data_IF_913179540191
#
_entry.id   IF_913179540191
#
_cell.length_a   1.000
_cell.length_b   1.000
_cell.length_c   1.000
_cell.angle_alpha   90.00
_cell.angle_beta   90.00
_cell.angle_gamma   90.00
#
_symmetry.space_group_name_H-M   'P 1'
#
loop_
_entity.id
_entity.type
_entity.pdbx_description
1 polymer ?
#
# COMPACT_ATOMS: atom_id res chain seq x y z
N UNK A 1 10.76 0.32 -6.19
CA UNK A 1 11.48 1.31 -6.65
C UNK A 1 10.75 2.29 -7.03
N UNK A 2 10.39 3.07 -8.15
CA UNK A 2 9.35 4.21 -8.64
C UNK A 2 8.52 4.79 -7.69
N UNK A 3 8.00 3.61 -6.56
CA UNK A 3 7.07 4.26 -5.21
C UNK A 3 7.93 5.09 -4.54
N UNK A 4 9.40 4.14 -4.28
CA UNK A 4 9.46 6.08 -3.74
C UNK A 4 10.21 6.87 -3.91
N UNK A 5 10.30 6.97 -5.18
CA UNK A 5 10.63 8.01 -6.04
C UNK A 5 9.06 9.23 -6.09
N UNK A 6 7.77 8.36 -6.42
CA UNK A 6 6.43 9.37 -5.95
C UNK A 6 6.66 9.54 -4.67
N UNK A 7 7.30 8.84 -3.43
CA UNK A 7 6.60 9.44 -2.19
C UNK A 7 7.81 10.82 -1.96
N UNK A 8 8.49 10.88 -2.71
CA UNK A 8 9.78 11.96 -2.74
C UNK A 8 9.37 13.64 -3.44
N UNK A 9 8.45 13.07 -4.29
CA UNK A 9 7.96 14.43 -4.89
C UNK A 9 7.15 15.00 -4.29
N UNK A 10 6.76 16.59 -4.05
CA UNK A 10 6.15 16.93 -3.04
C UNK A 10 4.93 17.12 -3.87
N UNK A 11 3.55 17.76 -3.65
CA UNK A 11 2.42 17.86 -4.06
C UNK A 11 3.02 19.71 -4.36
N UNK A 12 2.60 20.17 -5.75
CA UNK A 12 2.85 21.12 -6.12
C UNK A 12 2.05 22.34 -5.24
N UNK A 13 0.24 21.79 -4.43
CA UNK A 13 -0.53 23.01 -4.12
C UNK A 13 -0.22 23.42 -2.99
N UNK A 14 0.92 23.10 -2.52
CA UNK A 14 1.27 22.93 -0.91
C UNK A 14 2.58 22.84 -0.12
N UNK A 15 3.42 21.86 -1.50
CA UNK A 15 4.68 21.51 -1.20
C UNK A 15 5.40 20.16 0.19
N UNK A 16 4.03 19.68 0.45
CA UNK A 16 4.77 18.83 1.47
C UNK A 16 4.29 17.74 0.05
N UNK A 17 5.81 16.33 0.68
CA UNK A 17 6.07 15.72 -0.55
C UNK A 17 4.73 14.53 0.23
N UNK A 18 4.08 13.43 -0.68
CA UNK A 18 3.31 12.21 -0.62
C UNK A 18 3.79 11.60 0.20
N UNK A 19 5.23 11.25 0.01
CA UNK A 19 5.74 10.05 1.32
C UNK A 19 5.72 10.63 2.81
N UNK A 20 4.86 12.10 2.99
CA UNK A 20 4.60 12.28 4.73
C UNK A 20 5.61 12.71 4.78
N UNK A 21 6.61 12.87 4.83
CA UNK A 21 8.01 12.93 5.41
C UNK A 21 8.30 10.91 6.44
N UNK A 22 7.85 10.45 6.44
CA UNK A 22 8.06 8.85 5.99
C UNK A 22 9.11 8.12 6.63
N UNK A 23 9.33 7.49 7.39
CA UNK A 23 11.61 7.57 7.73
C UNK A 23 11.27 6.10 7.46
N UNK A 24 10.43 5.67 6.54
CA UNK A 24 10.49 4.03 5.73
C UNK A 24 11.32 3.07 6.77
N UNK A 25 12.37 2.28 6.91
CA UNK A 25 12.10 1.19 7.57
C UNK A 25 12.27 1.64 9.36
N UNK A 26 12.84 2.68 9.24
CA UNK A 26 13.24 3.79 11.05
C UNK A 26 11.93 4.13 11.06
N UNK A 27 10.29 3.78 10.55
CA UNK A 27 9.35 4.81 11.14
C UNK A 27 8.54 3.84 12.50
N UNK A 28 7.59 4.02 13.27
CA UNK A 28 6.70 3.63 13.98
C UNK A 28 6.00 3.06 13.18
N UNK A 29 5.40 3.11 12.44
CA UNK A 29 4.15 2.24 11.25
C UNK A 29 4.64 0.96 11.09
N UNK A 30 5.85 0.17 11.22
CA UNK A 30 6.28 -1.26 11.95
C UNK A 30 6.67 -1.89 13.24
N UNK A 31 6.43 -2.75 13.42
CA UNK A 31 6.74 -3.69 14.91
C UNK A 31 8.08 -3.14 14.86
N UNK A 32 8.92 -2.38 16.17
CA UNK A 32 10.42 -2.45 16.22
C UNK A 32 11.09 -3.47 16.93
N UNK A 33 11.57 -4.69 15.93
CA UNK A 33 12.16 -5.08 16.78
C UNK A 33 13.86 -4.78 17.45
N UNK A 34 13.87 -5.04 18.29
CA UNK A 34 15.06 -4.71 19.53
C UNK A 34 16.26 -5.30 18.65
N UNK A 35 16.81 -5.90 17.37
CA UNK A 35 17.82 -6.27 17.06
C UNK A 35 18.45 -5.25 15.91
N UNK A 36 17.86 -4.23 15.78
CA UNK A 36 18.07 -3.37 14.53
C UNK A 36 17.91 -2.00 14.94
N UNK A 37 18.11 -1.39 15.73
CA UNK A 37 18.34 -0.13 16.44
C UNK A 37 19.68 0.34 15.69
N UNK A 38 19.25 0.49 14.11
CA UNK A 38 19.99 2.02 13.85
C UNK A 38 19.99 3.23 14.68
N UNK A 39 20.87 3.97 15.69
CA UNK A 39 20.67 4.62 16.81
C UNK A 39 20.20 5.62 15.90
N UNK A 40 19.25 5.91 15.58
CA UNK A 40 18.41 7.00 15.26
C UNK A 40 17.42 6.96 16.31
N UNK A 41 17.37 6.27 17.05
CA UNK A 41 16.53 6.89 18.22
C UNK A 41 16.21 8.81 17.89
N UNK A 42 16.03 8.96 17.00
CA UNK A 42 15.49 10.60 17.18
C UNK A 42 14.26 10.76 17.93
N UNK A 43 14.72 11.47 19.03
CA UNK A 43 14.51 11.83 20.07
C UNK A 43 13.75 13.45 19.91
N UNK A 44 13.88 13.33 18.41
CA UNK A 44 13.46 14.52 17.92
C UNK A 44 11.33 14.97 18.17
N UNK A 45 11.55 15.01 18.96
CA UNK A 45 9.70 15.42 19.12
C UNK A 45 9.28 16.80 18.76
N UNK A 46 10.01 17.39 18.25
CA UNK A 46 10.26 18.89 17.52
C UNK A 46 10.37 19.01 16.47
N UNK A 47 9.93 19.50 15.44
CA UNK A 47 10.45 20.06 13.88
C UNK A 47 10.00 19.37 12.89
N UNK A 48 9.04 17.95 12.45
CA UNK A 48 9.00 17.51 11.40
C UNK A 48 8.54 16.61 11.61
N UNK A 49 6.99 16.34 11.22
CA UNK A 49 5.97 15.37 11.58
C UNK A 49 6.00 14.38 11.05
N UNK A 50 5.86 13.21 11.05
CA UNK A 50 5.69 12.03 9.89
C UNK A 50 4.42 11.52 10.10
N UNK A 51 3.73 11.22 9.21
CA UNK A 51 2.76 10.32 8.48
C UNK A 51 3.24 8.92 7.89
N UNK A 52 2.41 8.08 7.44
CA UNK A 52 2.23 7.23 6.58
C UNK A 52 2.70 7.54 5.19
N UNK A 53 3.31 6.77 3.90
CA UNK A 53 3.40 7.31 2.68
C UNK A 53 2.60 6.49 1.70
N UNK A 54 2.25 7.79 0.67
CA UNK A 54 1.28 7.58 -0.07
C UNK A 54 1.16 6.40 -0.97
N UNK A 55 2.60 5.99 -1.59
CA UNK A 55 2.84 5.17 -2.74
C UNK A 55 3.96 3.99 -2.24
N UNK A 56 4.94 3.90 -1.00
CA UNK A 56 5.42 3.10 -0.57
C UNK A 56 5.08 2.26 0.36
N UNK A 57 5.18 0.48 0.53
CA UNK A 57 5.11 -0.26 1.15
C UNK A 57 6.27 -0.43 2.53
N UNK A 58 7.84 0.23 2.31
CA UNK A 58 8.74 0.17 2.96
C UNK A 58 8.48 0.96 4.10
N UNK A 59 8.93 0.01 5.34
CA UNK A 59 8.80 0.16 6.89
C UNK A 59 7.17 0.47 7.42
N UNK A 60 6.21 -0.09 6.52
CA UNK A 60 4.46 0.02 6.59
C UNK A 60 4.32 -1.58 7.25
N UNK A 61 3.54 -1.77 8.24
CA UNK A 61 2.73 -2.98 8.23
C UNK A 61 3.73 -4.02 8.64
N UNK A 62 3.63 -4.97 8.59
CA UNK A 62 4.75 -6.29 8.49
C UNK A 62 5.60 -6.45 7.62
N UNK A 63 6.61 -7.06 7.82
CA UNK A 63 7.82 -7.51 7.14
C UNK A 63 7.60 -9.26 7.25
N UNK A 64 7.29 -9.41 6.21
CA UNK A 64 6.96 -10.95 5.91
C UNK A 64 7.79 -11.66 4.84
N UNK A 65 8.26 -12.95 5.61
CA UNK A 65 8.77 -13.92 5.58
C UNK A 65 7.83 -14.46 3.67
N UNK A 66 8.14 -14.32 2.51
CA UNK A 66 7.14 -15.27 1.39
C UNK A 66 7.17 -16.44 1.23
N UNK A 67 7.63 -17.13 1.82
CA UNK A 67 8.45 -18.44 1.88
C UNK A 67 7.11 -19.62 2.06
N UNK A 68 5.85 -19.37 2.92
CA UNK A 68 4.85 -19.08 3.39
C UNK A 68 3.91 -19.52 2.40
N UNK A 69 3.83 -18.13 1.22
CA UNK A 69 3.16 -18.03 0.87
C UNK A 69 3.01 -19.27 -1.01
N UNK A 70 1.91 -18.55 -2.37
CA UNK A 70 2.49 -18.63 -3.56
C UNK A 70 3.42 -19.39 -4.12
N UNK A 71 4.39 -18.68 -3.82
CA UNK A 71 6.09 -18.33 -4.33
C UNK A 71 6.59 -19.27 -4.01
N UNK A 72 6.65 -19.96 -2.04
CA UNK A 72 7.52 -20.63 -1.65
C UNK A 72 6.88 -22.20 -1.67
N UNK A 73 5.88 -22.32 -2.06
CA UNK A 73 5.26 -23.88 -2.23
C UNK A 73 5.32 -24.42 -3.49
N UNK A 74 6.39 -23.70 -4.63
CA UNK A 74 6.78 -24.45 -5.74
C UNK A 74 8.45 -25.29 -5.25
N UNK A 75 8.26 -26.06 -4.61
CA UNK A 75 9.31 -27.26 -5.60
C UNK A 75 9.03 -27.79 -6.59
N UNK A 76 9.95 -27.79 -7.84
CA UNK A 76 10.12 -28.14 -9.16
C UNK A 76 9.65 -29.79 -9.05
N UNK A 77 9.24 -30.01 -9.26
CA UNK A 77 9.09 -31.51 -9.46
C UNK A 77 9.43 -32.15 -10.61
N UNK A 78 9.92 -31.52 -11.77
CA UNK A 78 10.26 -31.37 -13.16
C UNK A 78 11.82 -31.08 -13.19
N UNK A 79 12.86 -31.24 -12.73
CA UNK A 79 14.22 -31.10 -12.81
C UNK A 79 14.62 -30.12 -13.46
N UNK A 80 15.11 -29.25 -12.57
CA UNK A 80 16.26 -28.17 -13.36
C UNK A 80 15.91 -26.77 -13.79
N UNK A 81 15.06 -26.04 -12.94
CA UNK A 81 15.47 -24.54 -13.35
C UNK A 81 14.96 -23.77 -11.75
N UNK A 82 16.15 -23.23 -11.14
CA UNK A 82 15.99 -22.29 -10.17
C UNK A 82 15.10 -21.43 -10.49
N UNK A 83 14.10 -20.59 -10.25
CA UNK A 83 13.90 -18.82 -11.14
C UNK A 83 15.05 -18.36 -10.29
N UNK A 84 15.82 -17.92 -11.56
CA UNK A 84 17.16 -16.93 -11.56
C UNK A 84 17.25 -16.17 -10.95
N UNK A 85 15.91 -15.60 -10.25
CA UNK A 85 15.69 -14.03 -10.33
C UNK A 85 15.37 -13.74 -9.06
N UNK A 86 14.88 -14.45 -8.07
CA UNK A 86 14.26 -14.24 -6.23
C UNK A 86 15.04 -15.13 -5.49
N UNK A 87 15.59 -14.71 -4.95
CA UNK A 87 16.44 -15.75 -3.73
C UNK A 87 15.51 -15.68 -2.74
N UNK A 88 14.61 -16.65 -2.89
CA UNK A 88 13.29 -17.07 -1.77
C UNK A 88 14.04 -17.06 -0.34
N UNK A 89 15.27 -17.29 0.23
CA UNK A 89 15.65 -17.04 1.48
C UNK A 89 15.79 -15.79 1.87
N UNK A 90 15.30 -14.56 0.69
CA UNK A 90 16.01 -13.48 0.81
C UNK A 90 14.65 -12.36 0.74
N UNK A 91 13.64 -13.00 0.32
CA UNK A 91 12.70 -12.27 -0.05
C UNK A 91 11.58 -11.57 0.91
N UNK A 92 12.14 -10.62 1.49
CA UNK A 92 11.06 -10.09 3.29
C UNK A 92 10.57 -8.85 2.91
N UNK A 93 9.64 -8.57 1.65
CA UNK A 93 8.36 -7.63 1.20
C UNK A 93 7.84 -7.04 2.81
N UNK A 94 7.90 -5.96 2.77
CA UNK A 94 6.77 -5.26 3.83
C UNK A 94 5.19 -5.31 3.03
N UNK A 95 4.33 -5.68 4.26
CA UNK A 95 2.83 -6.25 3.69
C UNK A 95 2.16 -4.72 3.56
N UNK A 96 2.51 -3.55 3.19
CA UNK A 96 2.25 -2.28 3.41
C UNK A 96 0.92 -2.23 4.19
N UNK A 97 -0.05 -1.20 4.16
CA UNK A 97 -1.24 -0.96 4.95
C UNK A 97 -2.45 -1.96 4.76
N UNK A 98 -3.57 -2.18 5.58
CA UNK A 98 -4.43 -3.26 5.11
C UNK A 98 -3.69 -4.93 5.19
N UNK A 99 -3.16 -5.13 5.80
CA UNK A 99 -2.49 -6.66 6.42
C UNK A 99 -3.28 -7.18 6.67
N UNK A 100 -3.64 -8.54 6.74
CA UNK A 100 -4.73 -9.71 7.04
C UNK A 100 -3.61 -10.99 7.38
N UNK A 101 -2.62 -10.70 8.00
CA UNK A 101 -2.07 -11.85 8.55
C UNK A 101 -2.80 -12.54 9.80
N UNK A 102 -2.92 -13.61 9.52
CA UNK A 102 -3.23 -14.39 10.63
C UNK A 102 -2.33 -14.37 11.96
N UNK A 103 -3.26 -14.45 13.19
CA UNK A 103 -2.94 -14.66 14.16
C UNK A 103 -1.90 -16.01 14.79
N UNK A 104 -0.82 -15.85 15.16
CA UNK A 104 -0.43 -16.94 16.13
C UNK A 104 -0.12 -17.08 17.34
N UNK A 105 -0.62 -18.56 17.97
CA UNK A 105 -1.29 -18.44 19.34
C UNK A 105 -0.43 -19.50 19.63
N UNK A 106 0.81 -19.15 20.37
CA UNK A 106 1.90 -20.20 20.27
C UNK A 106 2.94 -19.95 22.11
N UNK A 107 2.78 -20.75 23.03
CA UNK A 107 3.23 -20.58 24.22
C UNK A 107 3.52 -18.52 24.96
N UNK A 108 1.92 -18.81 25.12
CA UNK A 108 1.94 -17.20 25.34
C UNK A 108 2.62 -15.82 24.68
N UNK A 109 3.22 -16.41 23.72
CA UNK A 109 3.89 -14.96 22.88
C UNK A 109 1.88 -15.18 21.79
N UNK A 110 1.56 -13.78 21.73
CA UNK A 110 0.49 -13.26 20.38
C UNK A 110 2.14 -12.90 19.44
N UNK A 111 1.70 -13.70 18.25
CA UNK A 111 2.49 -13.29 16.75
C UNK A 111 1.54 -12.78 15.84
N UNK A 112 2.00 -12.45 14.63
CA UNK A 112 1.35 -12.86 13.19
C UNK A 112 2.17 -13.66 12.46
N UNK A 113 1.68 -14.99 11.91
CA UNK A 113 1.87 -15.65 10.89
C UNK A 113 2.57 -14.66 9.19
N UNK A 114 3.10 -15.38 8.59
CA UNK A 114 3.87 -14.59 7.50
C UNK A 114 2.60 -14.44 6.35
N UNK A 115 1.38 -15.21 6.07
CA UNK A 115 0.49 -15.33 5.59
C UNK A 115 -1.52 -15.46 6.08
N UNK A 116 -1.93 -15.33 5.00
CA UNK A 116 -3.23 -15.77 5.30
C UNK A 116 -3.26 -17.23 4.89
N UNK A 117 -4.36 -17.80 5.90
CA UNK A 117 -5.23 -19.24 5.48
C UNK A 117 -6.05 -19.14 4.50
N UNK A 118 -6.43 -19.96 3.59
CA UNK A 118 -7.41 -20.08 3.19
C UNK A 118 -9.05 -20.25 4.03
N UNK A 119 -8.70 -21.10 4.47
CA UNK A 119 -10.04 -21.05 5.67
C UNK A 119 -10.13 -19.68 6.22
N UNK A 120 -9.23 -18.98 6.65
CA UNK A 120 -9.82 -17.57 7.48
C UNK A 120 -10.13 -16.61 6.30
N UNK A 121 -9.46 -16.61 5.10
CA UNK A 121 -9.62 -16.19 3.91
C UNK A 121 -11.22 -16.13 3.26
N UNK A 122 -11.86 -17.26 3.22
CA UNK A 122 -12.99 -17.72 2.51
C UNK A 122 -14.10 -18.19 3.17
N UNK A 123 -14.11 -18.09 4.67
CA UNK A 123 -14.75 -17.87 6.06
C UNK A 123 -15.63 -19.53 5.64
N UNK A 124 -14.54 -20.44 5.17
CA UNK A 124 -14.74 -22.09 5.04
C UNK A 124 -14.81 -22.57 6.95
N UNK A 125 -14.43 -22.25 8.06
CA UNK A 125 -14.48 -22.40 8.95
C UNK A 125 -15.66 -22.27 10.13
N UNK A 126 -15.97 -21.45 9.57
CA UNK A 126 -17.60 -20.97 10.20
C UNK A 126 -19.12 -21.12 9.79
N UNK A 127 -19.47 -23.02 9.28
CA UNK A 127 -20.63 -23.33 8.71
C UNK A 127 -21.85 -23.53 9.48
N UNK A 128 -21.74 -23.04 10.92
CA UNK A 128 -22.43 -23.36 11.73
C UNK A 128 -23.14 -22.08 12.72
N UNK A 129 -23.69 -21.14 11.92
CA UNK A 129 -24.38 -19.80 12.77
C UNK A 129 -25.79 -20.38 11.54
N UNK A 130 -26.95 -20.57 12.28
CA UNK A 130 -28.36 -21.07 11.62
C UNK A 130 -28.71 -19.82 11.42
N UNK A 131 -28.46 -18.74 10.40
CA UNK A 131 -29.02 -17.59 9.65
C UNK A 131 -28.90 -17.59 8.27
N UNK A 132 -30.39 -17.98 8.31
CA UNK A 132 -30.79 -18.08 6.55
C UNK A 132 -30.92 -16.94 5.77
N UNK A 133 -29.93 -15.36 5.83
CA UNK A 133 -30.02 -14.49 5.56
C UNK A 133 -28.10 -13.79 5.16
N UNK A 134 -27.13 -14.64 5.69
CA UNK A 134 -26.12 -14.03 5.88
C UNK A 134 -25.08 -14.67 4.56
N UNK A 135 -24.83 -13.51 3.21
CA UNK A 135 -24.37 -13.97 2.43
C UNK A 135 -22.62 -13.25 2.70
N UNK A 136 -21.79 -14.41 2.72
CA UNK A 136 -20.10 -13.92 3.24
C UNK A 136 -19.33 -13.14 2.02
N UNK A 137 -18.90 -12.44 1.93
CA UNK A 137 -18.05 -11.67 1.55
C UNK A 137 -17.39 -12.48 0.74
N UNK A 138 -16.72 -13.11 1.45
CA UNK A 138 -15.32 -14.45 1.37
C UNK A 138 -15.93 -15.87 0.25
N UNK A 139 -17.01 -15.83 0.21
CA UNK A 139 -17.42 -17.00 -0.50
C UNK A 139 -19.01 -16.54 -1.15
N UNK A 140 -19.28 -15.63 -1.90
CA UNK A 140 -20.80 -14.94 -2.25
C UNK A 140 -21.59 -16.09 -3.21
N UNK A 141 -20.55 -16.85 -4.34
CA UNK A 141 -21.18 -17.49 -5.01
C UNK A 141 -21.55 -19.01 -4.39
N UNK A 142 -20.97 -19.29 -2.77
CA UNK A 142 -20.91 -20.43 -2.45
C UNK A 142 -20.16 -22.05 -2.85
N UNK A 143 -18.94 -21.09 -3.35
CA UNK A 143 -17.87 -21.95 -3.74
C UNK A 143 -17.25 -23.42 -2.77
N UNK A 144 -17.15 -24.37 -3.04
CA UNK A 144 -16.71 -25.73 -2.18
C UNK A 144 -15.00 -26.16 -3.00
N UNK A 145 -14.41 -26.54 -1.90
CA UNK A 145 -13.19 -27.17 -2.65
C UNK A 145 -13.02 -28.61 -3.00
N UNK A 146 -12.22 -28.44 -4.08
CA UNK A 146 -12.49 -29.44 -5.02
C UNK A 146 -10.65 -30.09 -4.63
N UNK A 147 -10.94 -31.16 -4.65
CA UNK A 147 -9.61 -32.41 -4.70
C UNK A 147 -9.65 -33.13 -5.83
N UNK A 148 -7.78 -32.78 -6.18
CA UNK A 148 -7.36 -33.89 -7.16
C UNK A 148 -6.57 -35.74 -6.49
N UNK A 149 -7.46 -36.40 -7.27
CA UNK A 149 -6.72 -37.57 -7.39
C UNK A 149 -5.32 -37.39 -8.03
N UNK A 150 -4.50 -38.85 -8.08
CA UNK A 150 -2.92 -39.07 -8.66
C UNK A 150 -3.29 -39.30 -10.07
N UNK A 151 -4.64 -39.63 -10.35
CA UNK A 151 -4.75 -39.30 -12.02
C UNK A 151 -5.72 -37.98 -12.47
N UNK A 152 -5.82 -36.88 -12.00
CA UNK A 152 -6.12 -35.99 -12.60
C UNK A 152 -7.49 -36.20 -12.41
N UNK A 153 -8.66 -36.86 -11.81
CA UNK A 153 -9.86 -36.79 -11.42
C UNK A 153 -10.26 -35.42 -10.06
N UNK A 154 -11.07 -34.71 -10.45
CA UNK A 154 -11.76 -34.09 -9.60
C UNK A 154 -12.74 -34.59 -8.40
N UNK A 155 -12.76 -34.77 -7.33
CA UNK A 155 -13.55 -35.12 -6.50
C UNK A 155 -13.40 -34.54 -5.32
N UNK A 156 -15.09 -33.67 -4.90
CA UNK A 156 -15.06 -33.35 -3.88
C UNK A 156 -15.39 -33.77 -2.29
N UNK A 157 -14.91 -35.48 -1.87
CA UNK A 157 -14.56 -35.50 -0.92
C UNK A 157 -13.84 -36.76 -1.06
N UNK A 158 -12.46 -36.81 0.06
CA UNK A 158 -11.69 -38.26 -0.02
C UNK A 158 -10.77 -38.48 0.91
N UNK A 159 -9.80 -39.31 1.34
CA UNK A 159 -8.40 -39.59 1.80
C UNK A 159 -7.22 -39.34 1.15
N UNK A 160 -6.45 -38.64 1.34
CA UNK A 160 -5.46 -38.71 0.50
C UNK A 160 -4.96 -37.87 -0.78
N UNK A 161 -5.88 -37.15 -1.08
CA UNK A 161 -6.42 -35.78 -2.28
C UNK A 161 -5.65 -34.97 -2.40
N UNK A 162 -4.73 -34.20 -3.09
CA UNK A 162 -4.77 -33.10 -3.01
C UNK A 162 -6.05 -31.66 -3.41
N UNK A 163 -5.64 -30.91 -2.25
CA UNK A 163 -6.62 -29.67 -2.51
C UNK A 163 -6.01 -28.94 -4.02
N UNK A 164 -7.14 -28.21 -4.24
CA UNK A 164 -6.90 -27.70 -5.72
C UNK A 164 -6.33 -26.34 -5.55
N UNK A 165 -6.85 -25.81 -4.08
CA UNK A 165 -6.87 -24.18 -3.91
C UNK A 165 -5.71 -24.28 -3.47
N UNK A 166 -4.70 -23.59 -3.17
CA UNK A 166 -3.81 -22.89 -1.77
C UNK A 166 -4.54 -23.03 -0.53
N UNK A 167 -3.30 -23.80 0.02
CA UNK A 167 -3.12 -23.47 1.75
C UNK A 167 -2.61 -22.18 2.02
N UNK A 168 -2.24 -21.41 1.65
CA UNK A 168 -1.47 -20.05 2.59
C UNK A 168 -1.07 -18.71 1.61
N UNK A 169 -1.91 -17.73 1.61
CA UNK A 169 -2.68 -17.19 0.66
C UNK A 169 -1.32 -15.44 0.98
N UNK A 170 -0.93 -14.68 0.16
CA UNK A 170 -0.58 -13.35 0.55
C UNK A 170 -1.20 -12.65 1.40
N UNK A 171 -0.40 -12.08 2.86
CA UNK A 171 -1.43 -11.45 3.72
C UNK A 171 -1.85 -9.69 2.97
N UNK A 172 -2.15 -9.33 2.05
CA UNK A 172 -2.63 -8.45 1.83
C UNK A 172 -3.16 -8.46 0.29
N UNK A 173 -4.23 -7.81 0.23
CA UNK A 173 -5.38 -7.38 -1.11
C UNK A 173 -5.44 -6.12 -1.73
N UNK A 174 -5.23 -5.04 -1.01
CA UNK A 174 -5.83 -3.65 -0.55
C UNK A 174 -4.92 -3.20 -1.60
N UNK A 175 -5.74 -2.03 -2.19
CA UNK A 175 -4.99 -0.90 -3.39
C UNK A 175 -3.29 -0.97 -3.19
N UNK A 176 -2.93 -1.18 -1.89
CA UNK A 176 -1.44 -0.82 -2.02
C UNK A 176 -0.61 -2.17 -1.97
N UNK A 177 -1.10 -3.57 -1.82
CA UNK A 177 -0.83 -4.51 -2.15
C UNK A 177 0.13 -5.00 -3.04
N UNK A 178 1.33 -5.44 -3.13
CA UNK A 178 2.77 -5.39 -3.81
C UNK A 178 3.36 -6.64 -3.41
N UNK A 179 3.25 -7.74 -4.50
CA UNK A 179 3.75 -9.31 -3.70
C UNK A 179 4.44 -9.60 -4.91
N UNK A 180 5.82 -9.79 -5.21
CA UNK A 180 6.26 -9.78 -6.45
C UNK A 180 6.81 -11.19 -6.82
N UNK A 181 6.13 -12.25 -5.76
CA UNK A 181 6.01 -13.23 -6.22
C UNK A 181 4.86 -14.46 -6.11
N UNK A 182 3.67 -13.19 -5.86
CA UNK A 182 2.02 -13.58 -6.42
C UNK A 182 1.24 -12.55 -7.36
N UNK A 183 1.56 -12.31 -8.27
CA UNK A 183 0.84 -11.84 -8.98
C UNK A 183 -0.73 -11.74 -8.94
N UNK A 184 -1.45 -12.34 -8.93
CA UNK A 184 -3.04 -12.50 -8.85
C UNK A 184 -2.95 -11.73 -7.37
N UNK A 185 -2.29 -11.74 -6.36
CA UNK A 185 -2.59 -10.78 -5.06
C UNK A 185 -2.33 -9.77 -5.02
N UNK A 186 -1.40 -9.15 -6.39
CA UNK A 186 -0.67 -7.76 -6.80
C UNK A 186 -1.61 -6.84 -6.94
N UNK A 187 -1.53 -5.70 -6.64
CA UNK A 187 -2.59 -4.13 -7.48
C UNK A 187 -1.83 -3.37 -7.77
N UNK A 188 -0.89 -3.00 -7.40
CA UNK A 188 -0.04 -1.77 -7.40
C UNK A 188 1.13 -2.54 -9.12
N UNK A 189 0.97 -1.90 -9.64
CA UNK A 189 1.21 -1.92 -11.27
C UNK A 189 2.19 -1.00 -12.41
N UNK A 190 2.61 -1.02 -13.34
CA UNK A 190 3.48 -0.41 -13.68
C UNK A 190 2.76 0.60 -14.86
N UNK A 191 1.53 0.40 -15.38
CA UNK A 191 0.69 0.81 -15.92
C UNK A 191 -0.16 2.33 -15.30
N UNK A 192 -0.82 2.07 -13.79
CA UNK A 192 -1.01 2.63 -12.83
C UNK A 192 -0.08 3.50 -12.07
N UNK A 193 1.45 3.01 -11.77
CA UNK A 193 2.43 4.00 -11.91
C UNK A 193 2.96 5.17 -12.77
N UNK A 194 3.00 4.75 -13.59
CA UNK A 194 2.87 5.73 -14.33
C UNK A 194 1.95 6.66 -15.20
N UNK A 195 0.86 6.50 -14.77
CA UNK A 195 -0.24 7.61 -14.69
C UNK A 195 0.02 8.58 -13.09
N UNK A 196 0.07 7.92 -12.15
CA UNK A 196 0.49 8.36 -11.04
C UNK A 196 0.74 8.68 -10.76
N UNK A 197 2.48 9.02 -11.55
CA UNK A 197 3.59 9.81 -11.60
C UNK A 197 3.21 11.21 -12.56
N UNK A 198 2.32 10.92 -13.33
CA UNK A 198 2.16 12.74 -14.38
C UNK A 198 1.17 12.72 -13.66
N UNK A 199 0.00 12.49 -12.78
CA UNK A 199 -0.95 12.93 -11.93
C UNK A 199 -0.21 13.69 -10.70
N UNK A 200 0.76 12.85 -9.99
CA UNK A 200 1.77 13.49 -8.95
C UNK A 200 2.19 14.71 -9.46
N UNK A 201 2.72 14.77 -10.66
CA UNK A 201 3.25 16.23 -11.14
C UNK A 201 2.36 17.24 -11.21
N UNK A 202 1.45 16.60 -11.87
CA UNK A 202 0.64 17.75 -12.22
C UNK A 202 -0.70 18.11 -10.94
N UNK A 203 -0.35 17.29 -9.74
CA UNK A 203 -0.82 17.68 -8.33
C UNK A 203 -2.44 17.08 -8.31
N UNK A 204 -2.88 16.14 -9.63
CA UNK A 204 -4.38 16.09 -9.77
C UNK A 204 -4.70 14.59 -9.63
N UNK A 205 -4.54 13.68 -8.33
CA UNK A 205 -4.42 12.92 -8.21
C UNK A 205 -5.72 12.50 -7.36
N UNK A 206 -7.13 11.92 -7.53
CA UNK A 206 -8.01 12.29 -7.07
C UNK A 206 -8.17 11.52 -5.17
N UNK A 207 -9.27 12.19 -4.74
CA UNK A 207 -9.17 11.43 -3.30
C UNK A 207 -10.53 11.15 -2.86
N UNK A 208 -10.51 10.24 -2.00
CA UNK A 208 -11.48 9.45 -1.64
C UNK A 208 -11.78 10.19 -0.13
N UNK A 209 -13.18 10.65 -0.04
CA UNK A 209 -13.85 11.83 1.20
C UNK A 209 -14.85 11.42 1.38
N UNK A 210 -15.27 11.49 2.83
CA UNK A 210 -16.58 11.19 3.10
C UNK A 210 -17.31 12.21 4.15
N UNK A 211 -16.24 12.89 4.91
CA UNK A 211 -16.15 13.93 5.42
C UNK A 211 -16.06 15.71 4.57
N UNK A 212 -16.84 16.58 4.33
CA UNK A 212 -16.85 17.66 3.96
C UNK A 212 -16.03 18.85 4.42
N UNK A 213 -15.92 18.51 6.08
CA UNK A 213 -14.94 20.12 6.54
C UNK A 213 -16.16 21.10 6.83
N UNK A 214 -17.56 20.64 6.51
CA UNK A 214 -18.68 21.58 7.06
C UNK A 214 -19.25 21.05 7.98
N UNK A 215 -19.63 22.41 9.04
CA UNK A 215 -20.41 22.14 10.29
C UNK A 215 -20.29 21.06 11.00
N UNK A 216 -20.85 19.95 11.12
CA UNK A 216 -20.79 18.73 11.89
C UNK A 216 -20.14 17.36 11.26
N UNK A 217 -19.49 17.72 9.67
CA UNK A 217 -19.28 16.71 8.88
C UNK A 217 -17.74 16.93 9.09
N UNK A 218 -17.01 17.65 9.93
CA UNK A 218 -15.75 17.64 10.40
C UNK A 218 -14.89 16.11 10.53
N UNK A 219 -13.59 16.15 9.74
CA UNK A 219 -12.64 15.33 10.31
C UNK A 219 -11.60 15.79 11.10
N UNK A 220 -11.44 15.23 12.45
CA UNK A 220 -10.28 16.06 13.07
C UNK A 220 -9.23 14.84 13.04
N UNK A 221 -8.11 15.54 13.37
CA UNK A 221 -6.87 14.67 14.04
C UNK A 221 -7.08 14.07 14.93
N UNK A 222 -7.96 13.54 15.99
CA UNK A 222 -8.14 12.25 16.37
C UNK A 222 -9.07 11.05 15.94
N UNK A 223 -9.40 11.11 14.72
CA UNK A 223 -10.36 10.08 13.86
C UNK A 223 -9.49 9.49 12.70
N UNK A 224 -8.14 10.12 13.14
CA UNK A 224 -6.81 9.71 12.58
C UNK A 224 -5.69 8.67 13.14
N UNK A 225 -5.26 7.41 12.89
CA UNK A 225 -4.41 6.71 13.51
C UNK A 225 -3.03 6.23 12.67
N UNK A 226 -1.94 6.31 12.90
CA UNK A 226 -0.76 5.76 12.38
C UNK A 226 0.02 5.02 12.58
N UNK A 227 0.67 5.27 14.01
CA UNK A 227 1.03 4.16 14.59
C UNK A 227 0.67 2.47 14.93
N UNK A 228 2.02 2.05 14.54
CA UNK A 228 1.96 0.74 14.38
C UNK A 228 1.12 0.15 15.64
N UNK A 229 1.57 0.49 16.98
CA UNK A 229 1.02 0.32 18.21
C UNK A 229 -0.45 0.28 18.17
N UNK A 230 -1.15 1.03 17.75
CA UNK A 230 -2.94 1.41 17.68
C UNK A 230 -3.27 1.28 16.28
N UNK A 231 -2.71 1.01 15.36
CA UNK A 231 -3.12 -0.28 14.47
C UNK A 231 -3.28 -1.66 14.46
N UNK A 232 -1.95 -1.89 15.03
CA UNK A 232 -1.87 -3.76 15.45
C UNK A 232 -3.18 -3.93 16.74
N UNK A 233 -3.73 -3.07 17.20
CA UNK A 233 -4.84 -2.75 17.92
C UNK A 233 -6.41 -3.00 17.38
N UNK A 234 -6.41 -1.94 16.40
CA UNK A 234 -7.78 -1.61 15.40
C UNK A 234 -6.67 -0.61 13.99
N UNK A 235 -6.84 -1.60 13.35
CA UNK A 235 -6.43 -1.04 11.85
C UNK A 235 -7.80 -0.31 11.08
N UNK A 236 -8.98 -0.42 11.57
CA UNK A 236 -10.12 0.63 11.39
C UNK A 236 -9.70 2.43 11.49
N UNK A 237 -8.64 2.08 12.41
CA UNK A 237 -8.66 3.68 12.63
C UNK A 237 -7.44 4.46 11.91
N UNK A 238 -7.10 3.43 10.50
CA UNK A 238 -6.56 3.59 9.82
C UNK A 238 -7.34 4.70 8.70
N UNK A 239 -8.31 4.31 9.05
CA UNK A 239 -9.24 4.91 7.58
C UNK A 239 -8.82 4.58 6.26
N UNK A 240 -8.13 2.87 5.94
CA UNK A 240 -8.09 2.64 4.99
C UNK A 240 -9.07 2.33 4.03
N UNK A 241 -10.04 2.59 2.84
CA UNK A 241 -11.33 2.33 2.86
C UNK A 241 -11.15 1.12 1.86
N UNK A 242 -10.21 0.63 1.37
CA UNK A 242 -10.45 -0.32 0.71
C UNK A 242 -11.17 -0.70 -0.77
N UNK A 243 -11.63 0.33 -0.77
CA UNK A 243 -13.33 0.61 -2.16
C UNK A 243 -13.51 1.99 -2.44
N UNK A 244 -13.16 1.79 -3.78
CA UNK A 244 -13.97 3.18 -4.25
C UNK A 244 -12.57 4.24 -4.68
N UNK A 245 -11.59 3.68 -3.73
CA UNK A 245 -10.04 5.35 -4.35
C UNK A 245 -9.49 4.77 -4.95
N UNK A 246 -8.44 5.87 -5.48
CA UNK A 246 -7.42 5.51 -6.60
C UNK A 246 -6.59 3.91 -6.29
N UNK A 247 -6.62 3.09 -7.16
CA UNK A 247 -5.49 1.90 -6.74
C UNK A 247 -4.03 2.46 -6.80
N UNK A 248 -3.14 1.63 -6.23
CA UNK A 248 -2.40 1.56 -6.06
C UNK A 248 -0.97 2.62 -5.29
N UNK A 249 -1.93 3.55 -4.37
CA UNK A 249 -2.21 4.33 -3.32
C UNK A 249 -2.79 4.21 -1.92
N UNK A 250 -1.78 4.75 -0.71
CA UNK A 250 -2.91 5.02 0.30
C UNK A 250 -3.81 5.91 0.47
N UNK A 251 -5.05 5.70 0.53
CA UNK A 251 -6.19 6.85 0.66
C UNK A 251 -5.74 7.78 1.31
N UNK A 252 -5.83 7.58 2.79
CA UNK A 252 -5.68 8.21 3.78
C UNK A 252 -4.17 9.12 3.84
N UNK A 253 -3.27 8.63 3.46
CA UNK A 253 -1.57 9.03 3.21
C UNK A 253 -1.93 10.30 1.95
N UNK A 254 -2.79 10.20 1.47
CA UNK A 254 -2.60 11.49 0.19
C UNK A 254 -3.90 12.20 0.77
N UNK A 255 -4.95 12.17 1.86
CA UNK A 255 -5.81 13.16 2.67
C UNK A 255 -4.64 13.80 3.23
N UNK A 256 -3.84 13.16 4.65
CA UNK A 256 -3.04 13.86 5.02
C UNK A 256 -1.90 15.21 3.87
N UNK A 257 -1.53 14.91 2.51
CA UNK A 257 -0.88 14.91 1.97
C UNK A 257 -1.46 16.84 1.82
N UNK A 258 -2.61 16.07 0.87
CA UNK A 258 -3.57 17.19 0.68
C UNK A 258 -4.22 18.36 2.07
N UNK A 259 -4.81 17.98 2.81
CA UNK A 259 -5.49 18.67 3.89
C UNK A 259 -4.76 18.60 4.90
N UNK A 260 -3.40 17.74 5.48
CA UNK A 260 -2.79 18.47 7.02
C UNK A 260 -3.64 18.07 7.75
N UNK A 261 -4.39 17.30 7.76
CA UNK A 261 -5.34 17.17 9.25
C UNK A 261 -4.44 16.63 10.79
N UNK A 262 -3.70 15.88 10.49
CA UNK A 262 -2.67 15.76 11.91
C UNK A 262 -1.56 16.36 12.21
N UNK A 263 -0.98 16.97 10.45
CA UNK A 263 -0.17 18.01 11.12
C UNK A 263 -0.09 19.27 11.73
N UNK A 264 -1.46 20.22 11.42
CA UNK A 264 -1.94 21.39 12.00
C UNK A 264 -2.28 21.66 13.03
N UNK A 265 -2.53 20.16 13.50
CA UNK A 265 -3.67 19.98 14.97
C UNK A 265 -2.54 20.34 15.85
N UNK A 266 -1.44 20.66 15.86
CA UNK A 266 -0.24 20.92 16.95
C UNK A 266 0.78 21.62 16.36
N UNK A 267 0.73 22.72 15.67
CA UNK A 267 1.55 24.07 16.25
C UNK A 267 0.79 24.60 17.17
N UNK A 268 1.51 24.74 17.98
CA UNK A 268 0.96 25.83 19.34
C UNK A 268 1.14 27.80 18.60
N UNK A 269 1.33 27.78 17.56
CA UNK A 269 1.12 29.00 16.96
C UNK A 269 -0.29 28.78 15.93
N UNK A 270 -1.24 29.93 16.69
CA UNK A 270 -2.33 30.12 15.88
C UNK A 270 -1.85 31.29 15.22
N UNK A 271 -1.20 31.15 14.02
CA UNK A 271 -2.17 31.75 12.56
C UNK A 271 -2.72 31.02 11.27
N UNK A 272 -3.83 31.13 12.09
CA UNK A 272 -5.27 30.95 10.61
C UNK A 272 -4.66 30.52 9.72
N UNK A 273 -4.28 29.24 9.87
CA UNK A 273 -4.42 27.88 8.44
C UNK A 273 -5.26 27.35 9.22
N UNK A 274 -7.13 28.02 8.78
CA UNK A 274 -7.90 26.38 9.10
C UNK A 274 -7.63 25.26 8.22
N UNK A 275 -7.56 23.78 9.40
CA UNK A 275 -7.77 22.71 8.09
C UNK A 275 -8.95 22.54 7.81
N UNK A 276 -9.05 22.47 6.49
CA UNK A 276 -10.47 22.27 5.90
C UNK A 276 -11.57 21.24 6.34
N UNK A 277 -11.09 20.41 7.29
CA UNK A 277 -11.62 19.51 8.44
C UNK A 277 -12.39 18.44 7.11
N UNK A 278 -11.60 18.27 5.78
CA UNK A 278 -12.07 17.35 4.77
C UNK A 278 -11.14 15.92 4.87
N UNK A 279 -11.81 14.71 4.72
CA UNK A 279 -11.30 13.38 4.80
C UNK A 279 -12.19 12.06 4.90
N UNK A 280 -11.62 11.36 5.32
CA UNK A 280 -12.72 10.04 5.30
C UNK A 280 -12.66 9.33 6.78
N UNK A 281 -13.48 9.11 7.26
CA UNK A 281 -13.68 8.31 8.04
C UNK A 281 -14.15 7.04 8.80
N UNK A 282 -13.93 6.29 8.71
CA UNK A 282 -14.89 4.85 8.66
C UNK A 282 -16.02 4.96 10.08
N UNK A 283 -17.34 4.91 9.56
CA UNK A 283 -18.58 4.97 10.47
C UNK A 283 -18.16 3.83 11.35
N UNK A 284 -18.94 4.58 12.66
CA UNK A 284 -19.01 3.46 13.74
C UNK A 284 -20.38 2.80 14.38
N UNK A 285 -21.09 3.40 13.32
CA UNK A 285 -22.40 2.58 12.97
C UNK A 285 -22.80 2.11 11.30
N UNK A 286 -23.75 1.46 11.66
CA UNK A 286 -24.16 0.89 9.93
C UNK A 286 -24.50 2.11 9.34
N UNK A 287 -24.09 2.71 8.91
CA UNK A 287 -24.47 3.94 7.33
C UNK A 287 -23.61 3.62 6.36
N UNK A 288 -24.60 3.77 5.20
CA UNK A 288 -24.55 3.77 4.15
C UNK A 288 -23.26 4.86 3.30
N UNK A 289 -22.26 4.60 3.56
CA UNK A 289 -21.05 5.54 3.01
C UNK A 289 -21.76 6.08 1.69
N UNK A 290 -21.42 7.78 1.57
CA UNK A 290 -21.46 8.12 0.27
C UNK A 290 -20.21 9.14 -0.33
N UNK A 291 -19.41 8.01 -1.07
CA UNK A 291 -18.16 8.56 -1.41
C UNK A 291 -17.73 9.24 -2.54
N UNK A 292 -17.32 10.44 -2.64
CA UNK A 292 -16.95 11.46 -3.52
C UNK A 292 -15.47 11.38 -4.18
N UNK A 293 -15.21 11.26 -5.16
CA UNK A 293 -13.49 11.53 -5.90
C UNK A 293 -13.99 13.03 -5.72
N UNK A 294 -12.86 13.72 -5.13
CA UNK A 294 -12.57 15.16 -5.21
C UNK A 294 -11.10 15.52 -5.68
N UNK A 295 -10.87 16.29 -7.09
CA UNK A 295 -9.73 16.60 -6.90
C UNK A 295 -9.26 17.72 -6.47
N UNK A 296 -7.98 18.09 -5.95
CA UNK A 296 -7.59 18.72 -5.30
C UNK A 296 -7.55 19.88 -6.26
N UNK A 297 -8.18 20.98 -6.14
CA UNK A 297 -8.99 22.36 -6.91
C UNK A 297 -8.04 22.81 -8.35
N UNK A 298 -6.67 22.56 -7.84
CA UNK A 298 -5.51 22.35 -9.29
C UNK A 298 -5.77 21.66 -10.47
N UNK A 299 -6.35 22.35 -11.51
CA UNK A 299 -6.86 21.80 -12.21
C UNK A 299 -5.29 22.37 -13.66
N UNK A 300 -4.03 21.70 -13.45
CA UNK A 300 -3.61 21.48 -14.41
C UNK A 300 -3.51 20.37 -14.75
N UNK A 301 -4.27 20.47 -17.10
CA UNK A 301 -4.38 19.43 -17.36
C UNK A 301 -3.39 18.72 -18.44
N UNK A 302 -3.58 17.56 -18.70
CA UNK A 302 -2.63 17.00 -19.64
C UNK A 302 -2.28 17.27 -20.62
N UNK A 303 -3.29 17.79 -21.75
CA UNK A 303 -3.12 18.53 -22.93
C UNK A 303 -2.19 20.28 -22.76
N UNK A 304 -2.17 20.62 -21.44
CA UNK A 304 -1.02 22.14 -20.96
C UNK A 304 0.30 21.62 -21.12
N UNK A 305 0.89 20.33 -21.43
CA UNK A 305 1.95 20.51 -20.86
C UNK A 305 2.83 19.78 -21.65
N UNK A 306 2.93 20.30 -22.97
CA UNK A 306 4.35 20.24 -23.53
C UNK A 306 4.18 21.75 -24.45
N UNK A 307 5.00 22.81 -23.76
CA UNK A 307 5.10 24.56 -24.33
C UNK A 307 6.47 24.88 -25.34
N UNK A 308 7.48 23.78 -24.72
CA UNK A 308 8.08 24.07 -25.61
C UNK A 308 9.68 22.90 -25.32
N UNK A 309 10.21 22.79 -26.06
CA UNK A 309 11.20 21.57 -26.00
C UNK A 309 12.46 22.07 -26.37
N UNK A 310 13.23 21.96 -25.09
CA UNK A 310 15.08 23.01 -25.08
C UNK A 310 15.64 21.68 -25.39
N UNK A 311 16.96 22.05 -26.06
CA UNK A 311 18.00 20.76 -26.19
C UNK A 311 19.55 21.42 -25.85
N UNK A 312 19.95 20.68 -24.95
CA UNK A 312 21.13 20.70 -24.77
C UNK A 312 21.87 19.56 -25.07
N UNK A 313 23.61 19.58 -25.58
CA UNK A 313 24.30 18.33 -26.02
C UNK A 313 24.30 17.27 -25.32
N UNK A 314 23.79 17.37 -23.68
CA UNK A 314 23.34 15.49 -22.95
C UNK A 314 22.04 15.54 -22.40
N UNK A 315 21.15 16.31 -22.55
CA UNK A 315 19.68 16.62 -21.91
C UNK A 315 18.69 16.86 -22.91
N UNK A 316 17.95 16.54 -23.05
CA UNK A 316 16.65 17.25 -23.32
C UNK A 316 15.62 17.45 -22.22
N UNK A 317 15.04 18.72 -22.33
CA UNK A 317 14.04 19.37 -20.97
C UNK A 317 12.98 19.91 -22.07
N UNK A 318 11.88 19.82 -20.98
CA UNK A 318 10.78 20.33 -21.35
C UNK A 318 9.45 20.67 -19.94
N UNK A 319 8.78 21.68 -19.86
CA UNK A 319 7.89 21.89 -19.20
C UNK A 319 6.74 21.69 -18.81
N UNK A 320 6.47 20.90 -17.81
CA UNK A 320 5.52 20.01 -17.50
C UNK A 320 4.22 20.17 -16.63
N UNK A 321 3.39 21.38 -17.16
CA UNK A 321 2.93 21.96 -15.70
C UNK A 321 3.56 23.12 -15.19
N UNK A 322 3.22 23.09 -13.60
CA UNK A 322 4.35 23.76 -12.79
C UNK A 322 5.92 22.95 -12.56
N UNK A 323 6.19 21.66 -13.28
CA UNK A 323 7.15 21.51 -13.16
C UNK A 323 8.19 21.67 -14.38
N UNK A 324 9.25 21.29 -14.57
CA UNK A 324 11.00 21.63 -15.74
C UNK A 324 11.10 19.86 -15.63
N UNK A 325 10.65 18.90 -16.54
CA UNK A 325 11.61 17.43 -16.84
C UNK A 325 12.55 17.66 -17.70
N UNK A 326 13.50 17.23 -17.03
CA UNK A 326 15.03 17.33 -17.75
C UNK A 326 15.51 15.97 -17.89
N UNK A 327 15.72 14.97 -19.16
CA UNK A 327 16.28 14.30 -19.70
C UNK A 327 17.60 14.26 -19.69
N UNK A 328 18.30 13.76 -18.48
CA UNK A 328 19.75 13.59 -18.53
C UNK A 328 20.28 12.28 -19.27
N UNK A 329 21.29 12.46 -20.55
CA UNK A 329 21.46 11.29 -21.00
C UNK A 329 23.27 10.81 -20.54
N UNK A 330 22.66 9.96 -19.85
CA UNK A 330 24.04 9.01 -19.69
C UNK A 330 24.71 8.39 -20.53
N UNK A 331 25.69 8.92 -20.85
CA UNK A 331 26.88 8.24 -21.83
C UNK A 331 27.20 6.96 -21.67
N UNK A 332 26.83 5.85 -22.04
CA UNK A 332 27.34 4.79 -22.08
C UNK A 332 28.67 4.93 -22.13
N UNK A 333 29.73 4.37 -21.29
CA UNK A 333 31.40 4.99 -21.29
C UNK A 333 31.43 4.37 -22.58
N UNK A 334 31.97 5.08 -23.29
CA UNK A 334 33.13 4.93 -24.78
C UNK A 334 34.05 3.98 -24.03
N UNK A 335 33.68 2.32 -24.51
CA UNK A 335 34.53 1.66 -24.04
C UNK A 335 36.03 1.43 -24.97
N UNK A 336 36.85 2.15 -24.73
CA UNK A 336 37.57 2.36 -25.94
C UNK A 336 38.23 0.79 -26.10
N UNK A 337 38.16 0.11 -27.04
CA UNK A 337 38.62 -1.07 -27.93
C UNK A 337 39.95 -0.33 -27.61
N UNK A 338 40.74 -0.78 -26.84
CA UNK A 338 42.58 -0.20 -27.03
C UNK A 338 43.16 -1.55 -27.66
N UNK A 339 42.95 -1.08 -28.99
CA UNK A 339 43.97 -1.71 -30.21
C UNK A 339 45.47 -1.63 -30.03
N UNK A 340 46.36 -2.23 -29.34
CA UNK A 340 47.69 -2.40 -29.81
C UNK A 340 48.13 -3.37 -28.54
#
# INVERSE_FOLDING_TARGET
MLDQVLDYIPWIGNGYRYGNNHRGVDDITAPQTGAGSSSGTSTNTSGSRSFLPTFSNVGVGLKANVQATLGGSQTTTTGGSKWSTLDKANLQPWTGAGWRNDKTTGNNTQGNENHTTFKNATGMGSQNQGSTTTTSAGNPDSLVTDKVDQKGQVQTSGQNLSETNYTNLPPNLTPTSDWPNALSFTNKNNAQRAQLFLHGLLGSIPVLVNKSGENNEKFQATDQKWSYTELKSDQTKLNLPAYGEVNGLLNPALVETYFGTTRTSSTANQNSTTVPGIGLKFPNKIMIQRLCWSPPGWLERPRTLVTSLSVAPASASSSAGGWSASRTLSNPARVTSDSS
#
